data_IF_688206626022
#
_entry.id   IF_688206626022
#
_cell.length_a   1.000
_cell.length_b   1.000
_cell.length_c   1.000
_cell.angle_alpha   90.00
_cell.angle_beta   90.00
_cell.angle_gamma   90.00
#
_symmetry.space_group_name_H-M   'P 1'
#
loop_
_entity.id
_entity.type
_entity.pdbx_description
1 polymer ?
#
# COMPACT_ATOMS: atom_id res chain seq x y z
N UNK A 1 8.49 23.00 -9.29
CA UNK A 1 7.38 22.53 -8.24
C UNK A 1 7.54 20.95 -8.71
N UNK A 2 6.88 20.39 -7.94
CA UNK A 2 6.87 18.76 -8.03
C UNK A 2 5.54 18.67 -8.34
N UNK A 3 5.38 17.66 -8.98
CA UNK A 3 3.82 17.07 -9.80
C UNK A 3 3.36 16.60 -8.31
N UNK A 4 1.92 16.70 -8.60
CA UNK A 4 1.05 15.94 -7.45
C UNK A 4 1.06 14.69 -8.39
N UNK A 5 0.13 13.94 -7.20
CA UNK A 5 -0.17 12.29 -7.63
C UNK A 5 -1.47 12.57 -8.76
N UNK A 6 -2.00 13.49 -8.35
CA UNK A 6 -3.19 13.81 -9.39
C UNK A 6 -2.44 14.08 -10.50
N UNK A 7 -1.49 15.08 -11.08
CA UNK A 7 -1.36 15.44 -11.83
C UNK A 7 -0.13 14.52 -12.41
N UNK A 8 0.34 13.65 -11.78
CA UNK A 8 0.92 12.25 -12.65
C UNK A 8 -0.31 11.34 -13.32
N UNK A 9 -1.52 11.46 -12.19
CA UNK A 9 -2.41 10.37 -12.54
C UNK A 9 -3.18 11.06 -13.90
N UNK A 10 -3.02 11.82 -13.93
CA UNK A 10 -3.97 12.96 -15.16
C UNK A 10 -3.12 12.79 -16.39
N UNK A 11 -1.44 12.60 -15.94
CA UNK A 11 -0.82 12.55 -17.52
C UNK A 11 -0.40 11.40 -17.59
N UNK A 12 -0.38 9.98 -16.98
CA UNK A 12 -0.27 8.93 -17.26
C UNK A 12 -1.40 7.77 -17.52
N UNK A 13 -2.70 8.47 -17.12
CA UNK A 13 -3.84 7.44 -16.71
C UNK A 13 -3.73 6.36 -16.93
N UNK A 14 -2.95 5.81 -15.37
CA UNK A 14 -2.97 4.77 -14.76
C UNK A 14 -3.99 3.88 -14.22
N UNK A 15 -4.70 3.14 -15.23
CA UNK A 15 -5.50 2.27 -14.78
C UNK A 15 -5.56 1.36 -12.95
N UNK A 16 -6.06 2.50 -12.14
CA UNK A 16 -5.66 2.28 -10.82
C UNK A 16 -7.19 3.10 -10.14
N UNK A 17 -7.69 2.03 -9.07
CA UNK A 17 -8.80 2.32 -8.35
C UNK A 17 -8.64 3.71 -7.55
N UNK A 18 -7.62 3.79 -7.01
CA UNK A 18 -7.11 4.62 -5.75
C UNK A 18 -7.98 6.12 -6.07
N UNK A 19 -7.94 6.30 -7.70
CA UNK A 19 -8.86 7.98 -7.83
C UNK A 19 -9.85 7.48 -8.65
N UNK A 20 -10.31 6.52 -8.67
CA UNK A 20 -11.57 6.02 -9.53
C UNK A 20 -12.79 5.59 -9.13
N UNK A 21 -12.60 4.45 -7.97
CA UNK A 21 -13.05 3.95 -7.31
C UNK A 21 -12.89 4.81 -5.80
N UNK A 22 -11.92 5.25 -5.16
CA UNK A 22 -11.35 5.31 -4.13
C UNK A 22 -11.04 6.90 -4.28
N UNK A 23 -11.15 7.62 -3.00
CA UNK A 23 -10.45 9.21 -3.20
C UNK A 23 -9.02 9.18 -2.11
N UNK A 24 -8.35 7.92 -2.73
CA UNK A 24 -6.77 7.91 -1.81
C UNK A 24 -5.77 9.24 -2.04
N UNK A 25 -6.09 9.42 -3.25
CA UNK A 25 -4.23 9.85 -4.09
C UNK A 25 -4.28 11.67 -3.39
N UNK A 26 -5.05 12.13 -2.69
CA UNK A 26 -4.72 13.39 -1.21
C UNK A 26 -4.58 12.60 -0.23
N UNK A 27 -5.00 11.69 0.14
CA UNK A 27 -4.38 11.47 1.39
C UNK A 27 -2.59 10.74 1.37
N UNK A 28 -2.42 9.84 0.16
CA UNK A 28 -1.24 9.47 -0.62
C UNK A 28 -0.13 10.23 -0.59
N UNK A 29 -0.39 11.78 -1.16
CA UNK A 29 -0.30 12.87 -1.47
C UNK A 29 0.63 13.23 -0.28
N UNK A 30 -0.16 13.92 0.98
CA UNK A 30 -0.20 13.89 2.44
C UNK A 30 1.00 13.52 3.03
N UNK A 31 1.04 11.72 2.76
CA UNK A 31 1.73 11.04 3.66
C UNK A 31 3.19 10.85 2.80
N UNK A 32 3.27 10.90 1.39
CA UNK A 32 4.55 10.41 0.92
C UNK A 32 5.20 12.27 0.35
N UNK A 33 4.83 12.71 0.10
CA UNK A 33 5.15 14.46 -0.38
C UNK A 33 6.91 14.66 1.06
N UNK A 34 6.67 14.38 2.08
CA UNK A 34 7.90 14.22 2.72
C UNK A 34 9.17 13.24 2.42
N UNK A 35 8.61 12.46 1.16
CA UNK A 35 10.01 11.41 0.81
C UNK A 35 10.33 12.06 -0.82
N UNK A 36 10.08 12.98 -1.18
CA UNK A 36 10.41 13.68 -2.58
C UNK A 36 11.69 13.98 -2.67
N UNK A 37 12.14 13.28 -3.74
CA UNK A 37 13.46 13.31 -3.78
C UNK A 37 14.69 12.47 -2.61
N UNK A 38 14.08 11.79 -1.89
CA UNK A 38 14.99 11.07 -1.29
C UNK A 38 14.80 9.87 -1.52
N UNK A 39 16.23 9.02 -1.16
CA UNK A 39 16.47 7.46 -1.41
C UNK A 39 15.62 6.68 -0.88
N UNK A 40 14.91 6.02 -1.20
CA UNK A 40 14.02 5.19 0.13
C UNK A 40 13.35 4.08 -0.41
N UNK A 41 12.62 2.69 0.20
CA UNK A 41 12.30 1.68 -0.19
C UNK A 41 10.37 1.80 0.56
N UNK A 42 9.54 1.74 -0.69
CA UNK A 42 8.32 1.41 -0.66
C UNK A 42 8.45 -0.45 -0.71
N UNK A 43 7.74 -0.66 -0.25
CA UNK A 43 6.36 -2.02 -0.23
C UNK A 43 5.05 -1.99 -0.33
N UNK A 44 4.37 -2.37 -1.31
CA UNK A 44 2.79 -2.70 -1.53
C UNK A 44 2.78 -4.32 -1.81
N UNK A 45 1.58 -4.61 -0.89
CA UNK A 45 0.77 -6.21 -0.99
C UNK A 45 -0.10 -5.82 -1.85
N UNK A 46 -0.46 -6.92 -2.43
CA UNK A 46 -1.59 -6.71 -3.81
C UNK A 46 -0.69 -5.94 -4.70
N UNK A 47 -0.50 -6.31 -6.19
CA UNK A 47 -0.37 -5.35 -6.96
C UNK A 47 -1.06 -5.45 -8.18
N UNK A 48 -2.19 -6.61 -8.46
CA UNK A 48 -2.85 -6.82 -9.51
C UNK A 48 -2.24 -6.64 -10.55
N UNK A 49 -2.43 -5.67 -11.32
CA UNK A 49 -1.65 -5.38 -12.59
C UNK A 49 -0.75 -4.82 -12.63
N UNK A 50 -0.32 -4.02 -11.38
CA UNK A 50 1.02 -3.05 -11.17
C UNK A 50 1.06 -1.67 -11.34
N UNK A 51 -0.31 -1.12 -11.84
CA UNK A 51 -0.36 -0.23 -12.10
C UNK A 51 -0.14 0.80 -11.45
N UNK A 52 -0.68 0.47 -9.67
CA UNK A 52 -0.16 1.86 -8.51
C UNK A 52 1.19 1.72 -8.22
N UNK A 53 2.10 0.36 -8.68
CA UNK A 53 2.96 0.65 -8.70
C UNK A 53 4.11 1.92 -9.80
N UNK A 54 3.36 1.55 -10.91
CA UNK A 54 3.63 2.41 -12.28
C UNK A 54 3.57 4.29 -11.39
N UNK A 55 2.74 4.12 -10.70
CA UNK A 55 2.08 5.47 -10.27
C UNK A 55 3.58 5.92 -9.13
N UNK A 56 3.48 4.95 -7.61
CA UNK A 56 4.38 5.34 -7.00
C UNK A 56 5.74 5.82 -7.55
N UNK A 57 6.59 4.93 -8.73
CA UNK A 57 7.53 4.94 -9.56
C UNK A 57 7.69 6.29 -10.18
N UNK A 58 6.54 6.74 -10.46
CA UNK A 58 6.64 8.08 -11.32
C UNK A 58 6.47 9.34 -10.24
N UNK A 59 6.08 9.09 -9.17
CA UNK A 59 5.98 10.26 -8.21
C UNK A 59 7.18 10.39 -7.36
N UNK A 60 7.67 9.11 -7.37
CA UNK A 60 8.74 9.10 -5.84
C UNK A 60 10.03 7.84 -6.72
N UNK A 61 10.85 8.72 -7.94
CA UNK A 61 11.74 8.59 -8.89
C UNK A 61 13.07 7.87 -8.26
N UNK A 62 13.16 8.29 -7.00
CA UNK A 62 14.50 7.37 -6.70
C UNK A 62 13.62 6.53 -5.41
N UNK A 63 12.81 6.19 -5.70
CA UNK A 63 12.19 5.04 -4.33
C UNK A 63 12.66 3.40 -5.36
N UNK A 64 13.04 2.46 -4.22
CA UNK A 64 12.75 1.27 -4.39
C UNK A 64 11.60 0.68 -4.60
N UNK A 65 11.17 0.26 -4.99
CA UNK A 65 9.20 -0.08 -4.89
C UNK A 65 9.68 -1.74 -4.85
N UNK A 66 9.07 -2.33 -3.93
CA UNK A 66 8.84 -3.63 -4.13
C UNK A 66 7.24 -3.62 -3.78
N UNK A 67 7.11 -5.01 -4.88
CA UNK A 67 5.30 -5.59 -4.83
C UNK A 67 5.28 -6.90 -4.78
N UNK A 68 4.51 -7.22 -4.05
CA UNK A 68 4.10 -8.61 -3.64
C UNK A 68 2.51 -8.98 -4.24
N UNK A 69 2.16 -10.45 -4.56
CA UNK A 69 0.89 -10.69 -4.83
C UNK A 69 1.34 -12.17 -5.03
N UNK A 70 0.30 -12.96 -5.06
CA UNK A 70 -0.33 -14.53 -5.15
C UNK A 70 -0.20 -14.77 -6.28
N UNK A 71 -0.50 -13.80 -7.56
CA UNK A 71 -0.88 -13.80 -8.74
C UNK A 71 -2.14 -14.68 -9.35
N UNK A 72 -2.84 -15.19 -8.71
CA UNK A 72 -3.96 -15.79 -8.83
C UNK A 72 -5.38 -15.13 -9.91
N UNK A 73 -5.03 -13.54 -9.88
CA UNK A 73 -5.74 -12.55 -10.70
C UNK A 73 -5.40 -12.43 -12.23
N UNK A 74 -3.99 -11.89 -11.76
CA UNK A 74 -3.08 -11.57 -12.99
C UNK A 74 -2.12 -11.94 -12.61
N UNK A 75 -1.38 -13.13 -14.10
CA UNK A 75 -0.22 -14.01 -13.82
C UNK A 75 1.27 -12.79 -13.50
N UNK A 76 2.25 -13.47 -13.23
CA UNK A 76 3.21 -13.05 -12.74
C UNK A 76 3.89 -12.35 -13.92
N UNK A 77 4.23 -13.02 -15.19
CA UNK A 77 4.57 -12.66 -16.21
C UNK A 77 3.76 -11.85 -17.18
N UNK A 78 2.42 -11.43 -16.63
CA UNK A 78 1.64 -10.52 -17.06
C UNK A 78 1.84 -9.05 -16.42
N UNK A 79 1.76 -8.89 -15.55
CA UNK A 79 2.59 -8.24 -14.21
C UNK A 79 3.71 -7.83 -14.43
N UNK A 80 5.18 -7.98 -14.84
CA UNK A 80 6.43 -8.32 -15.06
C UNK A 80 6.36 -7.54 -16.19
N UNK A 81 5.68 -8.08 -17.57
CA UNK A 81 5.40 -7.32 -18.81
C UNK A 81 5.10 -6.18 -19.06
N UNK A 82 3.91 -6.10 -17.94
CA UNK A 82 3.26 -4.34 -17.66
C UNK A 82 3.78 -3.36 -17.45
N UNK A 83 4.99 -3.49 -16.34
CA UNK A 83 5.62 -2.98 -15.55
C UNK A 83 7.30 -2.97 -16.27
N UNK A 84 7.51 -3.55 -17.68
CA UNK A 84 8.77 -3.10 -18.43
C UNK A 84 8.79 -1.66 -18.50
N UNK A 85 10.22 -1.37 -18.37
CA UNK A 85 10.32 -0.05 -18.52
C UNK A 85 10.57 0.74 -17.22
N UNK A 86 10.10 0.08 -16.20
CA UNK A 86 10.40 0.65 -14.47
C UNK A 86 11.26 -0.35 -14.27
N UNK A 87 12.51 0.22 -13.76
CA UNK A 87 13.89 -0.54 -13.39
C UNK A 87 14.40 -0.49 -12.16
N UNK A 88 12.90 -0.01 -11.13
CA UNK A 88 13.20 0.88 -9.76
C UNK A 88 11.71 -0.41 -9.13
N UNK A 89 11.13 -1.11 -9.93
CA UNK A 89 10.19 -2.30 -9.43
C UNK A 89 10.63 -3.62 -9.32
N UNK A 90 10.35 -4.73 -8.26
CA UNK A 90 10.55 -5.67 -8.35
C UNK A 90 9.71 -6.21 -7.64
N UNK A 91 9.25 -7.38 -8.47
CA UNK A 91 8.21 -8.26 -7.86
C UNK A 91 8.83 -9.52 -7.55
N UNK A 92 7.43 -9.62 -6.22
CA UNK A 92 8.03 -11.14 -5.19
C UNK A 92 6.27 -11.67 -5.14
N UNK A 93 6.57 -13.12 -5.46
CA UNK A 93 5.19 -14.08 -5.53
C UNK A 93 4.90 -14.56 -4.10
N UNK A 94 4.25 -13.83 -3.55
CA UNK A 94 4.15 -14.26 -2.10
C UNK A 94 2.56 -13.93 -1.56
N UNK A 95 2.14 -15.17 -0.76
CA UNK A 95 0.89 -14.87 -0.12
C UNK A 95 1.54 -14.28 1.90
N UNK A 96 0.80 -13.37 1.71
CA UNK A 96 1.09 -11.66 3.10
C UNK A 96 0.70 -12.51 4.26
N UNK A 97 -0.67 -13.34 4.23
CA UNK A 97 -0.95 -13.60 5.56
C UNK A 97 -1.22 -14.90 5.43
N UNK A 98 -1.36 -15.87 4.62
CA UNK A 98 -1.49 -17.34 4.98
C UNK A 98 0.41 -17.80 4.30
N UNK A 99 0.48 -19.14 4.35
CA UNK A 99 1.42 -19.65 3.83
C UNK A 99 0.63 -20.35 2.55
N UNK A 100 -0.16 -19.74 1.57
CA UNK A 100 -0.33 -20.80 0.45
C UNK A 100 0.35 -21.11 -0.05
N UNK A 101 0.09 -22.15 -0.87
CA UNK A 101 1.01 -23.19 -1.55
C UNK A 101 1.13 -23.11 -3.68
N UNK A 102 -0.02 -21.82 -3.62
CA UNK A 102 -0.11 -21.74 -4.98
C UNK A 102 0.98 -20.06 -4.74
N UNK A 103 1.51 -19.36 -3.78
CA UNK A 103 2.84 -18.57 -3.77
C UNK A 103 3.57 -19.00 -4.55
N UNK A 104 4.85 -18.41 -5.36
CA UNK A 104 5.38 -18.57 -5.95
C UNK A 104 6.80 -18.96 -5.17
N UNK A 105 6.64 -18.21 -4.21
CA UNK A 105 8.04 -17.82 -2.85
C UNK A 105 7.69 -17.79 -1.38
N UNK A 106 8.25 -18.72 -0.65
CA UNK A 106 7.74 -18.09 1.06
C UNK A 106 7.41 -17.06 1.33
N UNK A 107 6.65 -16.49 2.64
CA UNK A 107 7.21 -15.16 3.16
C UNK A 107 8.62 -15.07 3.86
N UNK A 108 8.82 -16.34 3.93
CA UNK A 108 9.75 -16.45 4.68
C UNK A 108 11.06 -15.98 3.83
N UNK A 109 11.47 -17.13 2.25
CA UNK A 109 12.45 -16.34 1.57
C UNK A 109 12.31 -15.19 1.04
N UNK A 110 11.46 -14.51 0.85
CA UNK A 110 11.11 -13.16 0.55
C UNK A 110 11.99 -12.27 1.75
N UNK A 111 11.20 -12.59 2.66
CA UNK A 111 12.02 -11.11 3.37
C UNK A 111 13.57 -11.95 4.40
N UNK A 112 14.05 -12.79 3.74
CA UNK A 112 15.19 -13.13 3.60
C UNK A 112 16.10 -12.24 2.75
N UNK A 113 14.94 -12.57 0.96
CA UNK A 113 15.82 -11.46 0.14
C UNK A 113 15.93 -10.13 0.35
N UNK A 114 15.21 -9.67 0.93
CA UNK A 114 14.92 -8.10 1.32
C UNK A 114 16.30 -7.87 2.54
N UNK A 115 16.31 -8.66 2.97
CA UNK A 115 17.21 -8.96 4.59
C UNK A 115 17.68 -7.82 5.61
N UNK A 116 18.10 -6.71 5.96
CA UNK A 116 17.64 -5.92 6.51
C UNK A 116 17.17 -4.55 6.58
N UNK A 117 16.80 -4.49 5.21
CA UNK A 117 16.14 -3.47 4.79
C UNK A 117 14.77 -2.94 5.12
N UNK A 118 14.72 -2.31 5.59
CA UNK A 118 13.34 -1.24 6.00
C UNK A 118 12.48 -0.11 5.18
N UNK A 119 11.11 -0.75 5.19
CA UNK A 119 10.39 0.24 4.32
C UNK A 119 10.21 1.54 4.74
N UNK A 120 10.61 2.63 4.16
CA UNK A 120 9.89 3.77 4.57
C UNK A 120 8.22 3.85 3.83
N UNK A 121 7.55 2.90 3.41
CA UNK A 121 6.12 3.07 2.87
C UNK A 121 6.26 1.74 2.81
N UNK A 122 5.02 1.06 3.52
CA UNK A 122 4.04 -0.25 3.42
C UNK A 122 2.73 0.45 3.18
N UNK A 123 2.16 -0.67 2.18
CA UNK A 123 0.30 -0.31 1.78
C UNK A 123 0.22 -2.26 1.94
N UNK A 124 -0.50 -2.04 2.40
CA UNK A 124 -1.52 -3.33 2.06
C UNK A 124 -2.70 -2.98 1.82
N UNK A 125 -2.40 -3.62 0.36
CA UNK A 125 -3.96 -3.54 -0.87
C UNK A 125 -4.39 -4.63 -1.28
N UNK A 126 -4.16 -5.56 -0.54
CA UNK A 126 -4.22 -7.39 -0.59
C UNK A 126 -5.32 -7.71 -0.38
N UNK A 127 -5.60 -8.79 0.21
CA UNK A 127 -7.12 -9.32 0.23
C UNK A 127 -7.60 -8.09 1.78
N UNK A 128 -9.13 -8.08 1.30
CA UNK A 128 -9.68 -7.12 1.78
C UNK A 128 -10.57 -7.97 2.79
N UNK A 129 -10.05 -8.44 3.87
CA UNK A 129 -11.12 -9.39 4.98
C UNK A 129 -10.26 -8.99 6.02
N UNK A 130 -11.02 -8.24 7.34
CA UNK A 130 -10.22 -7.84 8.19
C UNK A 130 -8.98 -8.62 9.00
N UNK A 131 -9.60 -9.79 9.48
CA UNK A 131 -8.22 -10.84 9.78
C UNK A 131 -7.04 -11.28 8.70
N UNK A 132 -7.35 -10.59 7.63
CA UNK A 132 -6.09 -11.15 6.60
C UNK A 132 -5.22 -9.27 6.78
N UNK A 133 -6.17 -8.74 6.80
CA UNK A 133 -5.43 -7.06 7.01
C UNK A 133 -4.59 -7.16 8.30
N UNK A 134 -5.21 -7.57 9.61
CA UNK A 134 -4.57 -7.82 10.58
C UNK A 134 -3.30 -8.55 10.59
N UNK A 135 -3.83 -9.86 10.23
CA UNK A 135 -2.29 -10.76 10.21
C UNK A 135 -1.26 -10.21 9.06
N UNK A 136 -1.39 -9.65 7.70
CA UNK A 136 -0.63 -8.94 7.15
C UNK A 136 0.08 -7.97 7.85
N UNK A 137 -0.53 -6.90 8.63
CA UNK A 137 0.42 -5.84 9.29
C UNK A 137 1.43 -6.49 10.74
N UNK A 138 0.55 -7.62 10.93
CA UNK A 138 1.27 -8.29 12.53
C UNK A 138 2.63 -8.90 11.59
N UNK A 139 2.63 -9.30 10.74
CA UNK A 139 3.56 -10.18 9.33
C UNK A 139 4.94 -9.27 8.89
N UNK A 140 4.37 -7.76 8.85
CA UNK A 140 5.16 -6.95 7.97
C UNK A 140 5.92 -5.59 8.82
N UNK A 141 4.97 -4.87 9.88
CA UNK A 141 5.14 -4.14 10.92
C UNK A 141 6.57 -4.11 11.28
N UNK A 142 7.30 -5.14 11.59
CA UNK A 142 8.37 -5.00 12.02
C UNK A 142 9.60 -4.70 10.90
N UNK A 143 9.11 -4.98 9.64
CA UNK A 143 10.08 -4.63 8.37
C UNK A 143 9.72 -2.50 8.24
N UNK A 144 9.05 -1.99 8.86
CA UNK A 144 8.22 -0.91 9.18
C UNK A 144 9.68 0.33 9.00
N UNK A 145 10.38 1.36 8.50
CA UNK A 145 11.25 2.14 8.85
C UNK A 145 11.16 3.07 10.33
N UNK A 146 11.70 3.42 11.43
CA UNK A 146 11.23 4.26 12.01
C UNK A 146 10.91 5.59 12.10
N UNK A 147 10.96 6.55 10.93
CA UNK A 147 10.19 7.18 10.38
C UNK A 147 9.46 7.02 8.80
N UNK A 148 9.28 5.50 9.03
CA UNK A 148 8.22 5.34 7.85
C UNK A 148 6.45 5.40 7.97
N UNK A 149 5.22 4.98 7.41
CA UNK A 149 4.24 4.79 7.36
C UNK A 149 3.56 3.70 7.02
N UNK A 150 2.93 3.18 7.57
CA UNK A 150 1.85 1.42 7.03
C UNK A 150 0.47 2.32 6.84
N UNK A 151 0.22 1.93 5.75
CA UNK A 151 -1.32 1.97 5.16
C UNK A 151 -2.19 0.18 4.89
N UNK A 152 -3.04 0.95 5.35
CA UNK A 152 -3.75 -0.66 5.29
C UNK A 152 -5.37 0.01 4.22
N UNK A 153 -5.56 -0.40 3.21
CA UNK A 153 -6.34 0.35 1.92
C UNK A 153 -7.60 -0.32 2.33
N UNK A 154 -9.14 0.24 2.24
CA UNK A 154 -9.98 -1.09 1.96
C UNK A 154 -10.75 -1.24 3.25
N UNK A 155 -10.95 -0.54 3.98
CA UNK A 155 -10.98 -1.06 5.60
C UNK A 155 -12.75 -0.91 5.11
N UNK A 156 -13.64 -1.77 5.56
CA UNK A 156 -14.81 -1.70 5.12
C UNK A 156 -15.89 -1.65 6.55
N UNK A 157 -16.62 -0.39 6.31
CA UNK A 157 -18.02 0.27 7.36
C UNK A 157 -19.07 -0.64 7.78
N UNK A 158 -18.83 -1.92 7.76
CA UNK A 158 -19.90 -2.86 7.82
C UNK A 158 -19.42 -4.36 8.30
N UNK A 159 -20.07 -4.93 8.79
CA UNK A 159 -19.87 -6.41 9.15
C UNK A 159 -19.07 -6.88 10.23
N UNK A 160 -18.82 -5.50 10.77
CA UNK A 160 -17.93 -5.53 12.24
C UNK A 160 -16.22 -5.04 11.79
N UNK A 161 -16.41 -5.42 10.68
CA UNK A 161 -14.89 -5.16 10.05
C UNK A 161 -14.13 -3.89 10.33
N UNK A 162 -14.12 -2.52 10.47
CA UNK A 162 -13.77 -1.63 11.16
C UNK A 162 -14.15 -1.82 12.30
N UNK A 163 -14.42 -2.25 13.67
CA UNK A 163 -14.46 -2.33 14.25
C UNK A 163 -13.25 -3.44 15.00
N UNK A 164 -13.32 -4.75 14.15
CA UNK A 164 -12.09 -5.77 14.39
C UNK A 164 -10.72 -4.89 14.39
N UNK A 165 -10.75 -4.55 12.93
CA UNK A 165 -9.42 -3.65 12.56
C UNK A 165 -9.09 -2.60 14.08
N UNK A 166 -10.02 -2.07 14.35
CA UNK A 166 -9.59 -0.79 15.58
C UNK A 166 -9.47 -1.64 16.67
N UNK A 167 -10.19 -2.71 17.25
CA UNK A 167 -9.69 -3.49 18.29
C UNK A 167 -8.40 -4.22 18.05
N UNK A 168 -8.24 -4.98 17.58
CA UNK A 168 -7.09 -5.83 16.80
C UNK A 168 -5.71 -4.29 16.82
N UNK A 169 -5.80 -3.74 16.26
CA UNK A 169 -5.04 -2.66 15.78
C UNK A 169 -5.01 -1.14 16.57
N UNK A 170 -5.11 -1.02 17.52
CA UNK A 170 -5.27 0.39 18.11
C UNK A 170 -4.53 1.28 18.11
N UNK A 171 -3.72 1.14 17.51
CA UNK A 171 -2.29 2.47 17.20
C UNK A 171 -2.68 2.46 16.00
N UNK A 172 -3.51 1.84 14.87
CA UNK A 172 -3.47 2.37 13.67
C UNK A 172 -4.82 3.50 13.34
N UNK A 173 -4.72 4.80 13.00
CA UNK A 173 -5.54 5.68 12.59
C UNK A 173 -6.59 5.97 11.58
N UNK A 174 -7.28 5.42 11.94
CA UNK A 174 -8.76 5.66 11.08
C UNK A 174 -8.82 7.14 10.04
N UNK A 175 -8.68 6.67 8.76
CA UNK A 175 -9.20 8.21 8.07
C UNK A 175 -10.54 7.54 7.13
N UNK A 176 -11.22 8.17 7.50
CA UNK A 176 -12.77 8.01 6.82
C UNK A 176 -12.28 9.53 5.69
N UNK A 177 -12.45 8.36 4.60
CA UNK A 177 -12.72 9.70 2.97
C UNK A 177 -14.11 10.51 3.09
N UNK A 178 -14.02 11.98 2.66
CA UNK A 178 -15.42 12.25 3.31
C UNK A 178 -15.49 12.52 1.16
N UNK A 179 -14.61 12.56 0.23
CA UNK A 179 -14.96 13.02 -1.21
C UNK A 179 -14.72 11.10 -1.73
N UNK A 180 -16.22 10.75 -1.33
CA UNK A 180 -16.64 9.41 -1.86
C UNK A 180 -17.13 9.25 -3.36
N UNK A 181 -16.57 9.05 -4.52
CA UNK A 181 -16.71 9.46 -5.20
C UNK A 181 -17.88 8.33 -6.13
N UNK A 182 -17.92 7.55 -5.25
CA UNK A 182 -18.94 6.20 -5.74
C UNK A 182 -20.03 5.50 -4.90
N UNK A 183 -19.54 6.41 -3.72
CA UNK A 183 -20.57 5.81 -2.50
C UNK A 183 -20.09 4.68 -1.54
N UNK A 184 -18.99 4.11 -2.59
CA UNK A 184 -18.02 2.75 -1.68
C UNK A 184 -18.25 3.52 -0.18
N UNK A 185 -18.21 2.08 0.60
CA UNK A 185 -18.09 1.85 2.05
C UNK A 185 -17.05 1.43 2.94
N UNK A 186 -15.86 1.00 1.55
CA UNK A 186 -15.22 0.83 1.87
C UNK A 186 -13.86 1.88 1.48
N UNK A 187 -14.44 3.35 1.38
CA UNK A 187 -13.52 4.22 1.33
C UNK A 187 -12.38 5.06 2.58
N UNK A 188 -12.02 4.03 2.90
CA UNK A 188 -11.65 4.19 4.38
C UNK A 188 -10.06 3.41 4.81
N UNK A 189 -8.80 4.38 5.05
CA UNK A 189 -7.56 3.79 5.29
C UNK A 189 -7.19 3.44 6.49
N UNK A 190 -6.34 2.78 7.48
CA UNK A 190 -5.86 2.72 8.16
C UNK A 190 -4.29 3.04 8.28
N UNK A 191 -4.06 4.00 8.85
CA UNK A 191 -2.64 4.92 9.08
C UNK A 191 -1.81 4.27 10.33
N UNK A 192 -0.67 3.56 10.47
CA UNK A 192 0.22 3.19 11.13
C UNK A 192 1.51 4.26 11.10
N UNK A 193 2.04 4.90 11.95
CA UNK A 193 3.27 5.45 11.88
C UNK A 193 3.98 5.33 13.78
N UNK A 194 5.13 5.38 13.80
CA UNK A 194 5.81 5.76 15.06
C UNK A 194 6.22 7.68 15.15
N UNK A 195 6.54 7.99 14.12
CA UNK A 195 6.57 9.35 14.00
C UNK A 195 4.99 9.89 13.61
N UNK A 196 4.98 10.62 14.68
CA UNK A 196 3.12 11.23 15.17
C UNK A 196 3.45 12.77 14.01
N UNK A 197 3.74 12.67 13.45
CA UNK A 197 3.73 14.16 12.26
C UNK A 197 3.06 13.56 10.96
N UNK A 198 3.14 12.11 10.72
CA UNK A 198 2.09 11.58 9.96
C UNK A 198 0.93 11.99 9.64
N UNK A 199 0.38 12.43 11.38
CA UNK A 199 -0.81 12.49 11.48
C UNK A 199 -1.64 13.73 11.34
N UNK A 200 -0.49 14.54 11.38
CA UNK A 200 -0.96 15.90 11.54
C UNK A 200 -1.82 16.78 9.75
N UNK A 201 -3.11 16.98 9.97
CA UNK A 201 -3.61 17.24 8.55
C UNK A 201 -4.59 16.28 8.32
N UNK A 202 -4.60 15.04 9.11
CA UNK A 202 -4.86 13.75 8.47
C UNK A 202 -6.51 14.32 9.31
N UNK A 203 -7.22 13.51 8.31
CA UNK A 203 -8.87 13.91 9.31
C UNK A 203 -9.23 12.23 10.10
N UNK A 204 -8.43 12.31 11.05
CA UNK A 204 -8.87 10.41 11.95
C UNK A 204 -10.47 11.08 12.51
N UNK A 205 -10.57 9.35 12.40
CA UNK A 205 -11.92 9.43 12.84
C UNK A 205 -11.61 8.95 14.64
N UNK A 206 -12.02 9.37 15.76
CA UNK A 206 -11.67 8.86 16.87
C UNK A 206 -12.13 7.72 17.53
#
# INVERSE_FOLDING_TARGET
MNKTLMDIQNKYNFNTDKNTWHSYLKTYEHLFNRFHGEEISLFEIGVLAGESLKLWSKYLPKCKIYGCDIFTRVSFEDVERNLNGFNNIFLAGVDSFNEDRLAIESREDFLNDVGDELFHIIIDDGHHGSNSQIKTFDNFIHKLHPKGVYVIEDIKDWDGHLENVKDSLPDVKIVKLKDNMNGQSDNILGVYSKDKSFYKGLDIDE
#
